data_IF_196152427261
#
_entry.id   IF_196152427261
#
_cell.length_a   1.000
_cell.length_b   1.000
_cell.length_c   1.000
_cell.angle_alpha   90.00
_cell.angle_beta   90.00
_cell.angle_gamma   90.00
#
_symmetry.space_group_name_H-M   'P 1'
#
loop_
_entity.id
_entity.type
_entity.pdbx_description
1 polymer ?
#
# COMPACT_ATOMS: atom_id res chain seq x y z
N UNK A 1 17.97 9.11 -22.97
CA UNK A 1 16.86 8.43 -22.72
C UNK A 1 16.15 9.26 -21.48
N UNK A 2 14.81 9.88 -21.56
CA UNK A 2 14.32 10.77 -20.76
C UNK A 2 12.69 10.16 -20.43
N UNK A 3 12.07 10.42 -19.66
CA UNK A 3 11.23 10.05 -18.95
C UNK A 3 10.06 8.38 -18.95
N UNK A 4 10.33 8.64 -17.49
CA UNK A 4 9.61 8.69 -16.51
C UNK A 4 9.70 9.25 -15.22
N UNK A 5 9.87 10.44 -14.73
CA UNK A 5 9.88 10.86 -13.61
C UNK A 5 8.96 11.55 -13.35
N UNK A 6 7.84 11.25 -13.75
CA UNK A 6 6.86 11.92 -13.25
C UNK A 6 5.40 11.03 -13.38
N UNK A 7 5.42 9.86 -12.08
CA UNK A 7 4.71 9.35 -11.53
C UNK A 7 5.25 8.94 -10.25
N UNK A 8 5.32 10.42 -9.37
CA UNK A 8 6.43 9.67 -8.31
C UNK A 8 5.99 8.45 -6.94
N UNK A 9 6.51 7.32 -7.26
CA UNK A 9 6.47 6.40 -7.13
C UNK A 9 6.81 6.08 -5.39
N UNK A 10 5.58 6.12 -4.53
CA UNK A 10 5.83 6.06 -3.35
C UNK A 10 6.54 5.19 -2.61
N UNK A 11 7.41 5.02 -1.47
CA UNK A 11 8.40 3.58 -1.42
C UNK A 11 8.63 4.08 0.22
N UNK A 12 8.35 2.58 0.98
CA UNK A 12 8.86 2.89 2.38
C UNK A 12 8.44 1.97 2.98
N UNK A 13 9.29 1.73 4.10
CA UNK A 13 8.87 0.27 5.01
C UNK A 13 7.46 0.30 5.86
N UNK A 14 6.63 -0.99 5.50
CA UNK A 14 5.28 -0.57 6.40
C UNK A 14 5.48 -2.36 6.81
N UNK A 15 4.46 -2.39 8.05
CA UNK A 15 4.17 -3.62 9.12
C UNK A 15 2.82 -3.97 7.33
N UNK A 16 3.03 -4.93 7.52
CA UNK A 16 2.09 -5.54 6.45
C UNK A 16 1.64 -7.12 6.97
N UNK A 17 -0.03 -7.17 6.86
CA UNK A 17 -0.71 -8.04 7.37
C UNK A 17 -2.33 -7.97 6.32
N UNK A 18 -1.91 -9.29 5.75
CA UNK A 18 -3.14 -9.51 4.92
C UNK A 18 -4.21 -9.85 5.59
N UNK A 19 -5.49 -9.84 4.95
CA UNK A 19 -6.53 -9.89 6.05
C UNK A 19 -7.57 -10.69 4.76
N UNK A 20 -8.84 -10.64 5.21
CA UNK A 20 -9.74 -11.31 3.95
C UNK A 20 -9.79 -11.47 2.33
N UNK A 21 -9.53 -13.01 2.20
CA UNK A 21 -8.98 -13.04 0.30
C UNK A 21 -7.96 -12.81 -0.12
N UNK A 22 -6.46 -12.25 0.22
CA UNK A 22 -5.29 -12.51 0.40
C UNK A 22 -4.58 -13.50 0.99
N UNK A 23 -4.31 -14.73 0.56
CA UNK A 23 -3.94 -15.99 0.98
C UNK A 23 -2.31 -15.74 1.64
N UNK A 24 -1.85 -15.70 2.71
CA UNK A 24 -0.56 -15.52 3.42
C UNK A 24 -0.01 -14.28 3.58
N UNK A 25 0.21 -14.33 5.54
CA UNK A 25 0.54 -13.63 6.11
C UNK A 25 -0.75 -13.12 7.20
N UNK A 26 -1.16 -14.33 8.62
CA UNK A 26 -1.93 -13.99 9.67
C UNK A 26 -0.99 -12.99 10.51
N UNK A 27 0.32 -12.54 10.15
CA UNK A 27 1.10 -11.95 11.26
C UNK A 27 1.48 -11.00 10.56
N UNK A 28 1.70 -9.58 10.98
CA UNK A 28 2.63 -8.70 10.58
C UNK A 28 3.52 -8.67 10.31
N UNK A 29 4.41 -8.45 8.91
CA UNK A 29 5.63 -8.53 8.89
C UNK A 29 5.96 -7.19 8.03
N UNK A 30 7.39 -6.89 8.41
CA UNK A 30 7.85 -5.64 8.24
C UNK A 30 8.15 -5.74 6.28
N UNK A 31 7.69 -5.00 5.53
CA UNK A 31 8.08 -5.07 3.99
C UNK A 31 8.16 -3.79 3.26
N UNK A 32 9.38 -3.60 2.48
CA UNK A 32 9.35 -2.24 1.51
C UNK A 32 8.01 -2.74 0.86
N UNK A 33 7.41 -1.52 0.58
CA UNK A 33 5.94 -1.27 0.31
C UNK A 33 6.52 -0.10 -0.78
N UNK A 34 5.96 -0.54 -2.62
CA UNK A 34 6.03 0.51 -3.49
C UNK A 34 4.67 0.73 -3.94
N UNK A 35 3.93 2.30 -4.22
CA UNK A 35 3.15 2.55 -4.89
C UNK A 35 3.57 2.84 -5.95
N UNK A 36 3.34 2.19 -7.11
CA UNK A 36 3.74 2.55 -8.65
C UNK A 36 2.31 2.75 -9.28
N UNK A 37 2.15 3.92 -9.79
CA UNK A 37 0.67 4.09 -10.49
C UNK A 37 -0.02 3.73 -9.54
N UNK A 38 -1.10 2.31 -10.10
CA UNK A 38 -2.21 1.75 -9.54
C UNK A 38 -1.81 0.19 -9.24
N UNK A 39 -0.15 -0.02 -9.16
CA UNK A 39 0.09 -1.09 -8.42
C UNK A 39 0.98 -1.07 -7.12
N UNK A 40 -0.14 -1.77 -6.15
CA UNK A 40 0.71 -1.78 -4.75
C UNK A 40 1.81 -2.85 -4.63
N UNK A 41 2.96 -2.86 -4.68
CA UNK A 41 3.88 -4.26 -4.00
C UNK A 41 4.66 -4.27 -3.46
N UNK A 42 4.82 -5.58 -2.97
CA UNK A 42 5.64 -5.39 -1.75
C UNK A 42 6.74 -6.58 -1.67
N UNK A 43 8.07 -6.52 -1.24
CA UNK A 43 9.19 -7.46 -1.13
C UNK A 43 10.30 -7.02 0.45
N UNK A 44 10.79 -8.22 0.27
CA UNK A 44 11.49 -8.21 1.88
C UNK A 44 12.43 -6.77 2.13
N UNK A 45 13.05 -6.42 1.47
CA UNK A 45 13.82 -4.76 1.74
C UNK A 45 13.71 -4.20 -0.08
N UNK A 46 14.10 -2.87 0.16
CA UNK A 46 14.13 -2.31 -1.05
C UNK A 46 14.99 -3.18 -2.35
N UNK A 47 15.68 -3.64 -2.00
CA UNK A 47 16.59 -4.53 -3.31
C UNK A 47 16.39 -6.00 -3.82
N UNK A 48 15.55 -6.38 -2.87
CA UNK A 48 14.75 -7.70 -2.89
C UNK A 48 13.68 -7.74 -3.93
N UNK A 49 13.86 -8.83 -4.88
CA UNK A 49 12.32 -9.16 -5.40
C UNK A 49 11.87 -9.46 -4.83
N UNK A 50 10.38 -8.49 -5.86
CA UNK A 50 9.01 -8.13 -5.55
C UNK A 50 8.75 -9.97 -5.05
N UNK A 51 7.93 -9.89 -3.82
CA UNK A 51 6.96 -11.21 -3.55
C UNK A 51 5.44 -10.90 -3.89
N UNK A 52 4.96 -10.21 -3.81
CA UNK A 52 3.32 -10.11 -4.15
C UNK A 52 3.29 -8.57 -4.71
N UNK A 53 2.03 -7.92 -5.19
CA UNK A 53 1.69 -7.08 -5.71
C UNK A 53 -0.10 -7.36 -5.86
N UNK A 54 -0.70 -6.13 -5.70
CA UNK A 54 -1.79 -5.79 -6.01
C UNK A 54 -2.23 -5.03 -7.23
N UNK A 55 -3.34 -4.57 -7.93
CA UNK A 55 -3.91 -3.66 -8.68
C UNK A 55 -4.71 -3.00 -7.59
N UNK A 56 -4.36 -1.73 -7.42
CA UNK A 56 -5.38 -0.83 -6.49
C UNK A 56 -6.18 -0.04 -7.58
N UNK A 57 -6.88 -0.44 -8.52
CA UNK A 57 -8.09 0.31 -9.30
C UNK A 57 -8.78 1.35 -8.52
N UNK A 58 -9.76 1.67 -9.29
CA UNK A 58 -10.55 2.44 -8.59
C UNK A 58 -11.92 2.06 -7.53
N UNK A 59 -12.11 0.88 -7.65
CA UNK A 59 -12.73 0.02 -7.04
C UNK A 59 -12.05 -0.59 -5.66
N UNK A 60 -10.73 -0.31 -5.51
CA UNK A 60 -10.06 -0.41 -4.13
C UNK A 60 -10.21 1.05 -3.22
N UNK A 61 -10.52 1.20 -1.94
CA UNK A 61 -10.69 2.09 -0.74
C UNK A 61 -9.00 1.76 -0.40
N UNK A 62 -8.50 3.34 0.18
CA UNK A 62 -8.00 3.12 0.69
C UNK A 62 -8.39 4.10 2.14
N UNK A 63 -8.03 3.61 3.36
CA UNK A 63 -8.83 4.02 4.85
C UNK A 63 -7.75 4.17 5.48
N UNK A 64 -7.53 5.12 6.67
CA UNK A 64 -7.49 5.38 7.97
C UNK A 64 -7.97 4.16 8.77
N UNK A 65 -7.92 2.98 9.22
CA UNK A 65 -8.23 2.33 10.12
C UNK A 65 -8.38 2.30 11.76
N UNK A 66 -7.04 2.79 12.24
CA UNK A 66 -6.52 3.20 13.67
C UNK A 66 -5.58 3.87 13.62
N UNK A 67 -5.73 5.20 13.64
CA UNK A 67 -4.67 6.99 13.38
C UNK A 67 -3.98 6.26 14.74
N UNK A 68 -4.44 5.73 15.95
CA UNK A 68 -3.13 5.54 17.13
C UNK A 68 -2.31 4.36 17.22
N UNK A 69 -2.83 3.71 16.50
CA UNK A 69 -1.72 2.15 16.32
C UNK A 69 -0.97 2.59 14.16
N UNK A 70 -1.05 3.94 13.72
CA UNK A 70 -0.67 4.43 12.85
C UNK A 70 -1.10 3.06 11.43
N UNK A 71 -2.43 2.57 11.66
CA UNK A 71 -2.94 1.67 10.96
C UNK A 71 -3.83 2.26 10.27
N UNK A 72 -3.89 1.59 8.36
CA UNK A 72 -4.67 2.19 7.27
C UNK A 72 -4.67 0.58 6.51
N UNK A 73 -5.85 0.48 5.95
CA UNK A 73 -6.29 -0.42 5.18
C UNK A 73 -6.95 -0.10 3.80
N UNK A 74 -6.24 -0.89 2.79
CA UNK A 74 -6.28 -0.48 1.63
C UNK A 74 -6.91 -2.19 0.82
N UNK A 75 -8.35 -2.07 0.15
CA UNK A 75 -9.01 -3.19 -0.43
C UNK A 75 -10.20 -3.07 -1.00
N UNK A 76 -10.97 -4.25 -1.31
CA UNK A 76 -12.29 -3.90 -2.42
C UNK A 76 -13.21 -5.03 -0.80
N UNK A 77 -14.69 -5.60 -1.55
CA UNK A 77 -14.66 -6.78 -0.63
C UNK A 77 -14.31 -7.90 -0.79
N UNK A 78 -13.13 -8.34 -1.73
CA UNK A 78 -13.14 -9.67 -1.76
C UNK A 78 -11.16 -9.49 -1.33
N UNK A 79 -10.46 -8.72 -1.47
CA UNK A 79 -9.28 -8.54 -1.14
C UNK A 79 -9.12 -7.61 0.13
N UNK A 80 -8.59 -7.43 1.06
CA UNK A 80 -8.21 -6.61 1.92
C UNK A 80 -6.68 -6.90 2.61
N UNK A 81 -5.65 -5.24 2.70
CA UNK A 81 -4.32 -5.19 2.96
C UNK A 81 -4.75 -4.80 3.98
N UNK A 82 -3.99 -4.91 5.03
CA UNK A 82 -3.74 -4.30 6.46
C UNK A 82 -2.17 -3.43 6.61
N UNK A 83 -2.04 -2.48 6.38
CA UNK A 83 -0.84 -2.00 6.53
C UNK A 83 -0.73 -0.88 7.99
N UNK A 84 0.54 -0.90 8.34
CA UNK A 84 0.90 -0.06 9.70
C UNK A 84 2.20 0.77 8.89
N UNK A 85 2.31 1.86 9.19
CA UNK A 85 3.23 3.06 9.74
C UNK A 85 4.12 2.77 10.83
N UNK A 86 4.88 3.75 10.93
CA UNK A 86 5.90 4.29 12.03
C UNK A 86 4.69 4.86 12.90
N UNK A 87 4.12 5.71 12.44
CA UNK A 87 2.96 6.75 12.92
C UNK A 87 1.87 7.11 12.26
N UNK A 88 0.63 8.05 12.87
CA UNK A 88 -0.21 8.37 12.34
C UNK A 88 -0.22 9.25 11.05
N UNK A 89 1.12 10.32 11.09
CA UNK A 89 1.21 10.97 9.57
C UNK A 89 1.96 10.42 8.43
N UNK A 90 2.56 9.23 8.78
CA UNK A 90 3.15 7.89 8.00
C UNK A 90 1.71 7.52 7.50
N UNK A 91 0.95 6.65 8.15
CA UNK A 91 -0.08 6.36 7.95
C UNK A 91 -1.14 7.32 6.78
N UNK A 92 -1.41 8.56 7.23
CA UNK A 92 -2.18 9.19 6.35
C UNK A 92 -1.44 9.62 5.37
N UNK A 93 0.03 9.91 4.93
CA UNK A 93 0.28 10.16 4.08
C UNK A 93 -0.03 9.11 3.14
N UNK A 94 0.41 7.79 3.29
CA UNK A 94 0.27 6.85 2.51
C UNK A 94 -1.58 6.77 2.17
N UNK A 95 -2.49 6.68 3.13
CA UNK A 95 -3.64 6.68 2.38
C UNK A 95 -4.45 7.90 1.61
N UNK A 96 -3.41 9.41 2.01
CA UNK A 96 -4.13 10.09 1.59
C UNK A 96 -3.34 9.67 -0.66
N UNK A 97 -2.07 9.35 -0.52
CA UNK A 97 -1.36 9.00 -1.50
C UNK A 97 -1.89 8.22 -2.44
N UNK A 98 -2.70 6.64 -1.88
CA UNK A 98 -3.78 5.90 -2.36
C UNK A 98 -4.98 6.92 -3.27
N UNK A 99 -5.57 7.54 -2.46
CA UNK A 99 -7.04 8.56 -2.66
C UNK A 99 -7.05 9.17 -4.14
N UNK A 100 -5.70 9.71 -3.90
CA UNK A 100 -5.23 10.85 -5.27
C UNK A 100 -4.62 10.28 -6.51
N UNK A 101 -4.11 9.05 -6.13
CA UNK A 101 -4.18 8.18 -7.46
C UNK A 101 -5.13 7.53 -8.14
N UNK A 102 -6.04 6.93 -7.32
CA UNK A 102 -7.35 6.92 -7.45
C UNK A 102 -8.57 7.88 -8.29
N UNK A 103 -7.90 9.39 -7.62
CA UNK A 103 -8.91 10.16 -8.45
C UNK A 103 -8.67 10.66 -9.94
N UNK A 104 -6.77 10.36 -10.04
CA UNK A 104 -6.70 10.56 -11.89
C UNK A 104 -6.85 9.68 -12.59
N UNK A 105 -7.75 8.43 -12.41
CA UNK A 105 -8.28 7.33 -13.27
C UNK A 105 -9.42 7.72 -13.74
N UNK A 106 -10.61 8.83 -13.25
CA UNK A 106 -11.67 8.86 -13.40
C UNK A 106 -11.56 10.07 -14.17
#
# INVERSE_FOLDING_TARGET
EQRRMDDEAKAGYLKKKAAKGLQGFKQWKRRWIVLDGANLSWADSATSREKGRIDVDGAWLARLSDPAAARFEVGDDKELLALQGADATEARAWTDALIARRARRT
#
